data_IF_138771697754
#
_entry.id   IF_138771697754
#
_cell.length_a   1.000
_cell.length_b   1.000
_cell.length_c   1.000
_cell.angle_alpha   90.00
_cell.angle_beta   90.00
_cell.angle_gamma   90.00
#
_symmetry.space_group_name_H-M   'P 1'
#
loop_
_entity.id
_entity.type
_entity.pdbx_description
1 polymer ?
#
# COMPACT_ATOMS: atom_id res chain seq x y z
N UNK A 1 15.57 0.61 -10.31
CA UNK A 1 14.83 0.86 -9.30
C UNK A 1 14.46 2.71 -10.13
N UNK A 2 15.29 2.82 -10.73
CA UNK A 2 15.14 4.87 -11.42
C UNK A 2 14.18 4.32 -12.52
N UNK A 3 14.57 3.64 -13.45
CA UNK A 3 13.36 3.45 -14.36
C UNK A 3 12.35 2.76 -14.48
N UNK A 4 11.85 2.25 -13.18
CA UNK A 4 10.57 2.05 -12.87
C UNK A 4 9.97 3.07 -12.08
N UNK A 5 10.52 3.74 -11.13
CA UNK A 5 9.74 5.13 -10.94
C UNK A 5 9.54 6.09 -11.56
N UNK A 6 10.40 6.36 -12.90
CA UNK A 6 10.30 7.22 -13.73
C UNK A 6 8.85 6.86 -14.74
N UNK A 7 8.43 5.42 -14.86
CA UNK A 7 6.86 4.62 -15.36
C UNK A 7 6.00 4.84 -14.53
N UNK A 8 6.33 5.07 -12.75
CA UNK A 8 4.96 5.22 -11.92
C UNK A 8 5.19 6.61 -12.03
N UNK A 9 5.39 7.68 -12.34
CA UNK A 9 5.59 8.75 -12.02
C UNK A 9 4.97 9.73 -12.94
N UNK A 10 4.13 9.52 -14.10
CA UNK A 10 2.79 9.95 -14.96
C UNK A 10 1.45 10.34 -13.92
N UNK A 11 1.50 8.97 -13.15
CA UNK A 11 -0.21 9.21 -11.98
C UNK A 11 0.12 9.27 -11.01
N UNK A 12 1.21 8.65 -10.28
CA UNK A 12 1.14 8.31 -9.08
C UNK A 12 2.52 8.78 -7.74
N UNK A 13 2.20 10.03 -7.28
CA UNK A 13 3.92 10.25 -6.11
C UNK A 13 3.92 8.96 -5.52
N UNK A 14 5.32 9.20 -5.70
CA UNK A 14 6.23 7.72 -4.75
C UNK A 14 6.84 8.18 -3.88
N UNK A 15 6.46 8.10 -2.72
CA UNK A 15 7.74 8.02 -1.42
C UNK A 15 8.10 6.66 -1.66
N UNK A 16 9.89 7.18 -1.55
CA UNK A 16 11.05 6.50 -1.44
C UNK A 16 10.82 6.08 0.56
N UNK A 17 11.33 4.60 0.94
CA UNK A 17 11.67 4.37 2.06
C UNK A 17 13.09 3.58 2.37
N UNK A 18 13.96 3.86 3.13
CA UNK A 18 14.93 2.97 3.54
C UNK A 18 15.75 2.77 5.04
N UNK A 19 16.21 1.89 5.58
CA UNK A 19 16.62 1.49 7.09
C UNK A 19 17.34 2.20 7.27
N UNK A 20 18.04 3.38 6.13
CA UNK A 20 19.34 3.89 6.84
C UNK A 20 18.99 5.12 6.12
N UNK A 21 19.67 6.54 6.54
CA UNK A 21 19.61 8.02 6.20
C UNK A 21 21.28 8.14 5.63
N UNK A 22 21.10 8.21 3.95
CA UNK A 22 22.02 8.35 3.07
C UNK A 22 21.92 9.60 2.18
N UNK A 23 22.62 10.96 2.32
CA UNK A 23 22.32 12.16 2.30
C UNK A 23 22.70 11.91 0.27
N UNK A 24 23.55 11.05 -0.02
CA UNK A 24 23.22 10.87 -1.69
C UNK A 24 22.47 10.22 -1.96
N UNK A 25 22.12 8.90 -1.51
CA UNK A 25 21.32 8.56 -1.93
C UNK A 25 19.53 9.07 -1.85
N UNK A 26 19.51 10.12 -0.94
CA UNK A 26 18.41 10.93 -1.09
C UNK A 26 18.50 12.01 -2.17
N UNK A 27 19.51 12.71 -2.23
CA UNK A 27 19.36 13.40 -3.64
C UNK A 27 19.00 12.79 -4.89
N UNK A 28 19.74 11.01 -5.11
CA UNK A 28 19.41 10.29 -6.35
C UNK A 28 17.87 10.25 -6.51
N UNK A 29 17.23 9.60 -5.38
CA UNK A 29 16.08 9.07 -5.35
C UNK A 29 14.72 10.91 -5.83
N UNK A 30 15.31 11.86 -4.86
CA UNK A 30 14.52 12.63 -5.42
C UNK A 30 14.34 13.57 -6.64
N UNK A 31 16.10 13.35 -7.35
CA UNK A 31 15.98 13.53 -8.67
C UNK A 31 15.89 12.81 -9.63
N UNK A 32 15.41 11.85 -9.65
CA UNK A 32 14.86 10.26 -10.22
C UNK A 32 13.55 10.72 -9.60
N UNK A 33 13.02 11.55 -9.23
CA UNK A 33 11.51 12.15 -9.36
C UNK A 33 10.54 11.37 -7.58
N UNK A 34 11.34 10.97 -7.03
CA UNK A 34 10.60 10.65 -5.81
C UNK A 34 9.85 11.78 -5.09
N UNK A 35 8.82 11.94 -5.12
CA UNK A 35 7.99 13.32 -4.09
C UNK A 35 8.65 13.48 -2.92
N UNK A 36 9.19 12.37 -2.09
CA UNK A 36 9.70 12.56 -0.65
C UNK A 36 10.24 11.85 -0.25
N UNK A 37 11.05 11.36 0.64
CA UNK A 37 11.79 10.46 1.76
C UNK A 37 11.68 10.18 2.91
N UNK A 38 11.79 8.98 3.37
CA UNK A 38 11.18 8.69 4.74
C UNK A 38 12.78 7.42 5.27
N UNK A 39 13.72 8.06 6.28
CA UNK A 39 14.26 6.99 6.71
C UNK A 39 14.14 6.16 8.37
N UNK A 40 13.98 5.02 8.09
CA UNK A 40 14.06 4.12 9.76
C UNK A 40 14.89 5.24 10.75
N UNK A 41 14.50 4.87 11.80
CA UNK A 41 12.97 4.42 12.28
C UNK A 41 12.00 5.14 11.97
N UNK A 42 11.08 3.93 11.28
CA UNK A 42 9.68 5.68 10.97
C UNK A 42 8.80 5.92 12.16
N UNK A 43 9.18 7.29 12.48
CA UNK A 43 8.33 7.98 13.81
C UNK A 43 6.92 8.23 12.83
N UNK A 44 5.75 8.27 13.96
CA UNK A 44 4.63 8.67 13.43
C UNK A 44 4.57 10.47 12.78
N UNK A 45 5.48 11.19 14.03
CA UNK A 45 5.46 12.46 13.48
C UNK A 45 5.91 12.69 11.97
N UNK A 46 6.96 12.43 11.49
CA UNK A 46 7.67 12.38 10.07
C UNK A 46 6.79 11.81 9.04
N UNK A 47 6.25 10.75 9.94
CA UNK A 47 4.88 10.35 8.48
C UNK A 47 3.81 10.91 8.28
N UNK A 48 3.11 11.47 9.25
CA UNK A 48 2.44 12.39 9.28
C UNK A 48 2.40 13.57 8.59
N UNK A 49 3.60 13.84 8.78
CA UNK A 49 4.26 15.44 7.77
C UNK A 49 4.39 14.98 6.33
N UNK A 50 5.01 13.89 5.89
CA UNK A 50 5.11 13.48 4.38
C UNK A 50 3.40 13.23 3.83
N UNK A 51 2.65 12.90 4.78
CA UNK A 51 1.76 12.43 4.65
C UNK A 51 1.02 13.50 4.08
N UNK A 52 1.03 14.43 5.10
CA UNK A 52 0.02 15.52 4.75
C UNK A 52 0.69 16.83 3.34
N UNK A 53 2.01 16.91 3.48
CA UNK A 53 2.55 17.26 2.37
C UNK A 53 1.70 16.18 1.02
N UNK A 54 1.86 15.31 0.89
CA UNK A 54 1.13 14.59 -0.28
C UNK A 54 0.03 14.95 -0.34
N UNK A 55 -0.72 14.64 0.40
CA UNK A 55 -2.56 15.28 0.47
C UNK A 55 -2.62 16.45 0.20
N UNK A 56 -1.85 17.60 0.07
CA UNK A 56 -1.97 18.95 -0.08
C UNK A 56 -1.55 18.78 -1.66
N UNK A 57 -0.56 18.20 -2.04
CA UNK A 57 -0.03 17.98 -3.35
C UNK A 57 -1.43 17.39 -4.32
N UNK A 58 -1.94 16.09 -3.52
CA UNK A 58 -2.74 16.04 -4.15
C UNK A 58 -4.30 16.32 -4.34
N UNK A 59 -4.14 17.38 -3.53
CA UNK A 59 -5.75 18.35 -3.38
C UNK A 59 -5.80 18.98 -4.76
N UNK A 60 -4.37 19.92 -4.69
CA UNK A 60 -3.88 20.67 -5.63
C UNK A 60 -4.04 20.42 -7.29
N UNK A 61 -4.18 19.32 -7.22
CA UNK A 61 -4.59 18.87 -9.17
C UNK A 61 -6.01 18.83 -8.77
N UNK A 62 -6.82 19.97 -9.28
CA UNK A 62 -8.37 19.66 -9.66
C UNK A 62 -8.85 18.37 -9.99
N UNK A 63 -9.65 17.96 -8.76
CA UNK A 63 -10.73 16.31 -9.55
C UNK A 63 -10.90 16.60 -10.82
N UNK A 64 -10.91 16.07 -11.83
CA UNK A 64 -11.28 15.89 -13.21
C UNK A 64 -12.02 14.94 -12.33
N UNK A 65 -13.92 15.68 -11.91
CA UNK A 65 -14.91 14.58 -11.78
C UNK A 65 -14.34 14.06 -10.50
N UNK A 66 -15.48 14.25 -8.99
CA UNK A 66 -15.50 14.20 -8.00
C UNK A 66 -15.74 12.75 -7.86
N UNK A 67 -15.09 11.75 -8.15
CA UNK A 67 -15.35 9.70 -8.18
C UNK A 67 -15.46 9.60 -7.14
N UNK A 68 -16.64 8.80 -7.36
CA UNK A 68 -17.19 7.76 -6.19
C UNK A 68 -16.02 6.65 -5.86
N UNK A 69 -14.86 6.86 -6.37
CA UNK A 69 -13.92 5.64 -6.04
C UNK A 69 -12.54 6.10 -5.02
N UNK A 70 -12.35 5.35 -4.36
CA UNK A 70 -11.55 6.01 -3.16
C UNK A 70 -10.09 6.19 -3.81
N UNK A 71 -9.19 6.37 -2.92
CA UNK A 71 -8.12 6.48 -3.50
C UNK A 71 -7.12 5.49 -3.11
N UNK A 72 -6.12 5.26 -4.15
CA UNK A 72 -5.01 4.05 -3.68
C UNK A 72 -3.83 4.48 -3.50
N UNK A 73 -2.88 4.03 -2.56
CA UNK A 73 -1.44 4.23 -2.50
C UNK A 73 -0.83 2.61 -2.40
N UNK A 74 0.15 2.85 -3.24
CA UNK A 74 1.23 1.45 -3.18
C UNK A 74 1.92 1.59 -2.33
N UNK A 75 2.34 0.54 -1.62
CA UNK A 75 3.93 0.30 -1.05
C UNK A 75 4.69 -0.67 -1.55
N UNK A 76 5.96 -0.22 -2.43
CA UNK A 76 6.91 -1.61 -2.98
C UNK A 76 7.90 -1.57 -2.10
N UNK A 77 8.82 -2.37 -2.02
CA UNK A 77 10.44 -2.81 -1.29
C UNK A 77 10.98 -3.00 -2.67
N UNK A 78 12.23 -2.08 -2.78
CA UNK A 78 13.91 -2.17 -3.62
C UNK A 78 13.96 -3.62 -3.02
N UNK A 79 13.94 -4.02 -2.16
CA UNK A 79 14.54 -5.35 -1.20
C UNK A 79 13.70 -6.29 -0.26
N UNK A 80 13.91 -7.03 0.12
CA UNK A 80 13.35 -7.74 0.48
C UNK A 80 13.37 -7.04 2.10
N UNK A 81 12.37 -7.47 3.18
CA UNK A 81 12.99 -6.81 4.62
C UNK A 81 13.02 -5.43 4.77
N UNK A 82 12.92 -4.74 3.90
CA UNK A 82 12.86 -2.91 3.71
C UNK A 82 11.79 -2.20 4.02
N UNK A 83 10.77 -2.93 4.80
CA UNK A 83 9.53 -2.71 6.21
C UNK A 83 8.13 -2.38 5.03
N UNK A 84 8.13 -2.61 3.95
CA UNK A 84 6.99 -2.01 3.02
C UNK A 84 5.73 -2.25 3.76
N UNK A 85 5.32 -3.54 3.98
CA UNK A 85 4.68 -4.30 4.68
C UNK A 85 3.97 -3.16 5.81
N UNK A 86 5.39 -3.33 6.82
CA UNK A 86 4.55 -2.67 8.18
C UNK A 86 4.34 -1.21 7.85
N UNK A 87 5.08 -0.21 6.97
CA UNK A 87 4.49 0.75 6.46
C UNK A 87 3.33 0.91 6.13
N UNK A 88 2.92 -0.01 5.02
CA UNK A 88 1.38 0.12 4.59
C UNK A 88 0.63 -0.46 6.02
N UNK A 89 0.68 -1.54 6.84
CA UNK A 89 -0.63 -1.46 7.83
C UNK A 89 -0.27 -0.14 8.44
N UNK A 90 0.86 0.52 9.11
CA UNK A 90 0.59 1.17 9.73
C UNK A 90 -0.15 2.51 9.32
N UNK A 91 0.38 2.71 8.26
CA UNK A 91 -0.41 3.92 7.29
C UNK A 91 -2.08 3.16 7.13
N UNK A 92 -2.23 2.79 6.95
CA UNK A 92 -3.77 2.13 7.10
C UNK A 92 -4.53 2.18 8.55
N UNK A 93 -3.61 1.96 9.28
CA UNK A 93 -4.32 2.23 10.73
C UNK A 93 -4.40 3.61 11.31
N UNK A 94 -3.05 4.68 10.50
CA UNK A 94 -2.94 6.03 10.79
C UNK A 94 -4.04 6.75 9.85
N UNK A 95 -4.26 5.96 8.93
CA UNK A 95 -5.13 7.06 7.83
C UNK A 95 -6.80 6.56 8.54
N UNK A 96 -7.14 5.56 9.01
CA UNK A 96 -8.48 5.19 9.19
C UNK A 96 -8.61 6.16 11.00
N UNK A 97 -7.46 6.39 11.75
CA UNK A 97 -8.29 7.10 12.66
C UNK A 97 -7.98 8.02 12.26
N UNK A 98 -7.31 8.82 11.77
CA UNK A 98 -6.86 10.31 11.77
C UNK A 98 -8.22 10.94 10.61
N UNK A 99 -9.18 10.08 9.85
CA UNK A 99 -10.09 10.89 8.78
C UNK A 99 -11.04 10.23 8.94
N UNK A 100 -11.52 8.92 9.88
CA UNK A 100 -12.78 8.41 10.04
C UNK A 100 -13.36 7.79 8.91
N UNK A 101 -12.61 7.45 7.58
CA UNK A 101 -12.76 7.26 6.48
C UNK A 101 -13.00 5.25 6.40
N UNK A 102 -13.21 5.45 5.40
CA UNK A 102 -13.21 3.10 5.31
C UNK A 102 -11.71 3.48 4.62
N UNK A 103 -11.15 2.51 5.05
CA UNK A 103 -9.90 1.85 4.55
C UNK A 103 -9.28 0.26 4.60
N UNK A 104 -9.02 -0.24 2.93
CA UNK A 104 -9.28 -1.33 2.76
C UNK A 104 -7.27 -1.92 2.85
N UNK A 105 -6.82 -2.45 3.39
CA UNK A 105 -5.17 -2.64 3.00
C UNK A 105 -5.32 -4.04 2.33
N UNK A 106 -4.68 -4.05 1.13
CA UNK A 106 -4.77 -5.34 0.45
C UNK A 106 -3.33 -5.93 0.21
N UNK A 107 -3.29 -6.98 0.38
CA UNK A 107 -1.62 -7.61 0.68
C UNK A 107 -1.17 -8.34 -0.48
N UNK A 108 -0.40 -7.93 -1.57
CA UNK A 108 -0.35 -8.32 -3.19
C UNK A 108 1.44 -9.20 -2.88
N UNK A 109 1.40 -9.16 -1.65
CA UNK A 109 3.01 -10.48 -1.40
C UNK A 109 2.17 -11.61 -1.82
N UNK A 110 2.19 -12.58 -2.44
CA UNK A 110 1.77 -13.82 -2.80
C UNK A 110 2.84 -14.84 -2.33
N UNK A 111 3.66 -14.42 -1.88
CA UNK A 111 5.12 -15.02 -1.68
C UNK A 111 5.78 -15.20 -0.53
N UNK A 112 5.28 -14.32 0.51
CA UNK A 112 5.42 -14.47 2.16
C UNK A 112 4.53 -13.49 2.96
N UNK A 113 3.06 -13.66 2.66
CA UNK A 113 2.06 -12.47 2.85
C UNK A 113 2.03 -12.73 4.41
N UNK A 114 2.61 -11.18 4.95
CA UNK A 114 2.50 -10.77 6.32
C UNK A 114 1.20 -10.12 6.51
N UNK A 115 0.33 -9.70 6.21
CA UNK A 115 -0.49 -8.92 6.78
C UNK A 115 -1.66 -9.82 7.43
N UNK A 116 -1.67 -11.28 7.27
CA UNK A 116 -2.28 -12.14 7.93
C UNK A 116 -1.75 -12.66 9.22
N UNK A 117 -0.70 -11.93 9.83
CA UNK A 117 0.13 -12.46 10.71
C UNK A 117 -0.27 -11.22 11.54
N UNK A 118 -0.46 -9.50 11.38
CA UNK A 118 -0.56 -8.41 11.86
C UNK A 118 -2.42 -8.31 12.41
N UNK A 119 -2.95 -9.15 11.60
CA UNK A 119 -4.48 -9.21 12.34
C UNK A 119 -4.83 -10.54 12.96
N UNK A 120 -3.77 -11.17 13.40
CA UNK A 120 -4.03 -12.81 14.31
C UNK A 120 -5.44 -13.60 13.53
N UNK A 121 -5.03 -13.09 11.94
CA UNK A 121 -5.68 -14.08 11.42
C UNK A 121 -5.36 -15.61 11.20
N UNK A 122 -5.88 -16.77 12.33
CA UNK A 122 -4.88 -18.17 12.32
C UNK A 122 -5.91 -19.18 11.35
N UNK A 123 -7.21 -18.43 11.01
CA UNK A 123 -8.32 -19.29 10.71
C UNK A 123 -8.64 -18.61 9.51
N UNK A 124 -8.64 -19.13 8.34
CA UNK A 124 -8.80 -18.21 6.93
C UNK A 124 -9.23 -19.40 5.47
N UNK A 125 -10.08 -18.71 4.78
CA UNK A 125 -11.13 -19.26 3.88
C UNK A 125 -10.72 -18.45 2.62
N UNK A 126 -10.13 -16.80 2.59
CA UNK A 126 -10.13 -16.23 1.74
C UNK A 126 -8.74 -15.70 1.36
N UNK A 127 -8.32 -15.05 0.00
CA UNK A 127 -6.95 -14.68 -0.13
C UNK A 127 -7.49 -13.50 -1.26
N UNK A 128 -6.40 -12.46 -1.65
CA UNK A 128 -6.35 -11.96 -2.76
C UNK A 128 -6.34 -12.37 -3.78
N UNK A 129 -5.93 -13.94 -4.06
CA UNK A 129 -6.12 -14.58 -5.31
C UNK A 129 -7.43 -15.73 -5.19
N UNK A 130 -8.03 -15.67 -4.52
CA UNK A 130 -9.91 -15.89 -4.50
C UNK A 130 -10.36 -14.53 -5.33
N UNK A 131 -10.20 -13.31 -4.55
CA UNK A 131 -10.80 -12.30 -5.36
C UNK A 131 -10.62 -12.08 -6.16
N UNK A 132 -8.87 -12.23 -6.79
CA UNK A 132 -8.63 -12.12 -8.26
C UNK A 132 -9.44 -13.23 -9.13
N UNK A 133 -9.95 -14.09 -8.59
CA UNK A 133 -10.56 -15.58 -9.18
C UNK A 133 -11.73 -14.79 -9.38
N UNK A 134 -12.43 -14.41 -8.73
CA UNK A 134 -13.95 -13.77 -8.52
C UNK A 134 -14.29 -12.09 -9.36
N UNK A 135 -13.37 -11.46 -9.63
CA UNK A 135 -13.00 -10.43 -9.90
C UNK A 135 -14.65 -9.75 -10.86
N UNK A 136 -14.77 -10.87 -11.97
CA UNK A 136 -16.30 -10.59 -12.20
C UNK A 136 -17.22 -10.42 -11.61
N UNK A 137 -17.41 -11.00 -10.25
CA UNK A 137 -18.53 -11.15 -9.15
C UNK A 137 -18.14 -9.67 -8.35
N UNK A 138 -16.79 -10.01 -8.26
CA UNK A 138 -16.65 -8.26 -7.06
C UNK A 138 -16.94 -7.25 -8.04
N UNK A 139 -16.42 -7.02 -9.35
CA UNK A 139 -17.44 -6.24 -9.94
C UNK A 139 -18.51 -5.49 -9.68
N UNK A 140 -19.57 -6.40 -9.79
CA UNK A 140 -20.93 -6.51 -9.77
C UNK A 140 -21.37 -6.25 -8.08
N UNK A 141 -20.49 -7.20 -7.13
CA UNK A 141 -21.36 -6.56 -5.83
C UNK A 141 -20.21 -5.54 -5.30
N UNK A 142 -21.30 -5.06 -4.07
CA UNK A 142 -21.18 -3.35 -3.50
C UNK A 142 -20.32 -4.46 -1.96
N UNK A 143 -20.85 -5.49 -1.59
CA UNK A 143 -20.05 -6.31 -0.66
C UNK A 143 -18.77 -6.60 -0.64
N UNK A 144 -17.47 -5.80 -0.21
CA UNK A 144 -16.22 -6.23 0.01
C UNK A 144 -16.74 -7.24 1.38
N UNK A 145 -17.06 -7.33 2.17
CA UNK A 145 -16.94 -7.41 3.35
C UNK A 145 -17.06 -9.32 3.85
N UNK A 146 -17.06 -9.91 2.33
CA UNK A 146 -17.42 -11.30 2.31
C UNK A 146 -16.01 -11.62 1.61
N UNK A 147 -15.29 -10.94 1.51
CA UNK A 147 -14.00 -10.96 0.98
C UNK A 147 -12.97 -10.32 1.98
N UNK A 148 -13.03 -10.09 2.94
CA UNK A 148 -12.19 -8.96 3.94
C UNK A 148 -12.41 -9.42 4.87
N UNK A 149 -11.27 -8.75 5.78
CA UNK A 149 -11.61 -9.62 7.25
C UNK A 149 -11.35 -8.14 8.29
N UNK A 150 -12.15 -7.36 9.12
CA UNK A 150 -12.30 -6.56 9.76
C UNK A 150 -10.94 -6.82 11.02
N UNK A 151 -10.19 -5.29 10.95
CA UNK A 151 -9.15 -5.51 11.88
C UNK A 151 -8.83 -4.09 12.49
N UNK A 152 -9.23 -3.72 13.43
CA UNK A 152 -9.04 -2.65 14.77
C UNK A 152 -9.48 -1.02 13.15
N UNK A 153 -10.71 -1.42 13.02
CA UNK A 153 -11.77 -0.54 12.45
C UNK A 153 -10.95 -0.39 10.38
N UNK A 154 -10.37 -0.93 10.16
CA UNK A 154 -9.90 -1.12 8.20
C UNK A 154 -10.08 -2.71 8.52
N UNK A 155 -10.69 -2.57 7.12
CA UNK A 155 -10.58 -4.14 6.40
C UNK A 155 -9.18 -4.60 5.38
N UNK A 156 -9.19 -6.21 5.79
CA UNK A 156 -7.69 -6.34 5.37
C UNK A 156 -8.25 -7.51 4.18
N UNK A 157 -7.68 -7.50 2.91
CA UNK A 157 -7.95 -8.41 1.88
C UNK A 157 -6.32 -8.93 1.88
N UNK A 158 -5.81 -10.11 2.26
CA UNK A 158 -4.76 -10.80 2.30
C UNK A 158 -4.11 -11.38 1.19
N UNK A 159 -2.87 -11.76 1.39
CA UNK A 159 -2.34 -12.78 0.95
C UNK A 159 -2.50 -14.15 1.20
N UNK A 160 -2.43 -14.73 0.23
CA UNK A 160 -2.64 -16.43 0.73
C UNK A 160 -1.87 -16.86 1.70
N UNK A 161 -2.50 -17.97 2.54
CA UNK A 161 -1.18 -18.37 3.56
C UNK A 161 -0.15 -19.25 3.14
N UNK A 162 -0.60 -20.14 2.11
CA UNK A 162 0.77 -20.64 1.27
C UNK A 162 1.32 -19.99 0.11
N UNK A 163 2.69 -19.77 -0.27
CA UNK A 163 3.25 -19.34 -1.00
C UNK A 163 2.54 -20.00 -2.37
N UNK A 164 2.31 -18.69 -2.86
CA UNK A 164 2.47 -19.76 -4.59
C UNK A 164 3.02 -19.16 -5.57
N UNK A 165 4.44 -19.72 -5.51
CA UNK A 165 5.41 -19.77 -6.71
C UNK A 165 5.22 -19.45 -8.38
N UNK A 166 3.73 -20.06 -8.82
CA UNK A 166 3.06 -19.87 -9.66
C UNK A 166 2.32 -18.92 -10.38
N UNK A 167 1.78 -18.16 -9.31
CA UNK A 167 0.63 -17.48 -9.65
C UNK A 167 0.93 -16.04 -10.15
N UNK A 168 2.51 -15.90 -10.32
CA UNK A 168 2.86 -14.80 -11.23
C UNK A 168 2.91 -15.37 -12.83
N UNK A 169 2.01 -14.65 -14.16
CA UNK A 169 2.20 -14.90 -15.28
C UNK A 169 3.54 -14.72 -16.14
N UNK A 170 4.13 -15.68 -16.89
CA UNK A 170 5.38 -14.89 -17.54
C UNK A 170 4.84 -14.14 -18.19
N UNK A 171 6.00 -12.81 -18.23
CA UNK A 171 6.54 -11.37 -18.93
C UNK A 171 6.17 -11.49 -20.36
#
# INVERSE_FOLDING_TARGET
>A
LLGTMERLQADCPVIACAPVYKPEMVLDLLRGGAFDYVSAPFREEILHEVFLRLLRRVKLQPDAGMSAFGRLIGFSSAKPGAGASTLATQTAFALRRQTGRRVLLIDLNFASGTSAGWADIRHRSMSVLDALASVTVLSRSSDWTTWTLPCNGILILPAPLEPETDAVPPE
#
